data_IF_956625208226
#
_entry.id   IF_956625208226
#
_cell.length_a   1.000
_cell.length_b   1.000
_cell.length_c   1.000
_cell.angle_alpha   90.00
_cell.angle_beta   90.00
_cell.angle_gamma   90.00
#
_symmetry.space_group_name_H-M   'P 1'
#
loop_
_entity.id
_entity.type
_entity.pdbx_description
1 polymer ?
#
# COMPACT_ATOMS: atom_id res chain seq x y z
N UNK A 1 15.41 14.16 13.60
CA UNK A 1 15.48 12.86 12.37
C UNK A 1 14.23 11.79 12.62
N UNK A 2 13.01 11.81 11.99
CA UNK A 2 11.71 11.64 12.58
C UNK A 2 11.51 10.70 11.75
N UNK A 3 12.03 9.66 11.65
CA UNK A 3 12.01 8.26 11.19
C UNK A 3 10.45 7.87 10.84
N UNK A 4 10.38 8.00 9.45
CA UNK A 4 8.80 7.93 8.91
C UNK A 4 9.01 5.75 8.60
N UNK A 5 8.86 5.30 9.39
CA UNK A 5 9.32 3.64 9.27
C UNK A 5 7.60 2.95 9.12
N UNK A 6 6.72 3.79 8.45
CA UNK A 6 5.30 3.11 8.29
C UNK A 6 5.25 3.17 6.63
N UNK A 7 6.04 3.17 5.68
CA UNK A 7 5.41 3.36 4.28
C UNK A 7 6.82 2.96 3.27
N UNK A 8 7.36 1.48 3.53
CA UNK A 8 8.48 1.51 2.98
C UNK A 8 8.57 0.39 2.26
N UNK A 9 7.05 -0.69 2.49
CA UNK A 9 6.76 -1.87 1.61
C UNK A 9 5.09 -1.93 1.21
N UNK A 10 5.34 -3.36 0.63
CA UNK A 10 3.66 -3.45 0.01
C UNK A 10 2.96 -3.89 0.89
N UNK A 11 2.19 -2.94 0.52
CA UNK A 11 0.70 -2.97 1.67
C UNK A 11 -0.10 -4.58 1.59
N UNK A 12 0.35 -5.22 0.58
CA UNK A 12 -0.16 -6.77 0.20
C UNK A 12 0.96 -7.69 1.32
N UNK A 13 0.46 -8.28 2.40
CA UNK A 13 1.11 -9.24 3.50
C UNK A 13 2.13 -10.15 2.88
N UNK A 14 1.72 -10.57 1.95
CA UNK A 14 2.78 -11.93 1.43
C UNK A 14 3.61 -11.42 0.25
N UNK A 15 3.89 -10.09 0.32
CA UNK A 15 4.69 -9.33 -0.67
C UNK A 15 6.36 -8.50 0.17
N UNK A 16 7.40 -9.42 0.16
CA UNK A 16 8.03 -8.96 0.85
C UNK A 16 8.96 -8.06 -0.03
N UNK A 17 8.36 -7.06 -1.45
CA UNK A 17 8.87 -5.66 -1.65
C UNK A 17 8.94 -4.97 -1.05
N UNK A 18 9.93 -3.87 -0.39
CA UNK A 18 10.31 -2.96 0.09
C UNK A 18 10.63 -2.03 -0.68
N UNK A 19 10.78 -0.53 -0.70
CA UNK A 19 11.04 0.14 -1.60
C UNK A 19 12.38 0.69 -2.00
N UNK A 20 13.43 -0.29 -1.12
CA UNK A 20 14.96 -0.27 -1.12
C UNK A 20 14.66 -1.50 -2.62
N UNK A 21 14.15 -2.20 -2.41
CA UNK A 21 14.33 -3.91 -3.52
C UNK A 21 13.25 -3.23 -4.47
N UNK A 22 12.18 -2.58 -5.15
CA UNK A 22 11.17 -2.08 -5.76
C UNK A 22 10.75 -0.99 -5.75
N UNK A 23 10.57 -0.23 -6.97
CA UNK A 23 9.73 0.91 -6.87
C UNK A 23 8.52 0.61 -6.76
N UNK A 24 8.12 0.88 -5.27
CA UNK A 24 6.51 1.20 -5.03
C UNK A 24 6.13 2.59 -5.32
N UNK A 25 4.63 1.91 -5.73
CA UNK A 25 3.82 3.34 -5.50
C UNK A 25 2.50 2.96 -4.66
N UNK A 26 2.34 4.57 -4.42
CA UNK A 26 1.01 4.57 -3.40
C UNK A 26 -0.20 5.10 -4.30
N UNK A 27 -1.19 4.54 -3.47
CA UNK A 27 -2.55 4.51 -4.02
C UNK A 27 -2.59 5.81 -4.03
N UNK A 28 -3.22 6.58 -5.53
CA UNK A 28 -3.92 8.15 -5.41
C UNK A 28 -4.96 8.72 -5.06
N UNK A 29 -5.74 7.64 -4.31
CA UNK A 29 -6.56 7.66 -3.29
C UNK A 29 -6.63 8.28 -1.93
N UNK A 30 -6.01 7.49 -1.55
CA UNK A 30 -5.98 7.88 0.51
C UNK A 30 -4.13 7.67 0.49
N UNK A 31 -3.05 7.76 -0.56
CA UNK A 31 -1.86 7.81 -0.77
C UNK A 31 -1.17 7.40 0.67
N UNK A 32 -2.09 6.66 1.21
CA UNK A 32 -1.42 5.81 2.72
C UNK A 32 -0.65 4.49 2.34
N UNK A 33 -1.26 3.85 1.18
CA UNK A 33 -0.49 2.72 1.46
C UNK A 33 0.32 2.69 -0.43
N UNK A 34 1.16 1.59 -0.35
CA UNK A 34 2.10 1.63 -1.26
C UNK A 34 1.88 0.13 -1.76
N UNK A 35 2.51 -0.08 -3.33
CA UNK A 35 2.25 -0.99 -3.80
C UNK A 35 3.36 -1.66 -4.55
N UNK A 36 4.19 -2.56 -4.88
CA UNK A 36 5.26 -2.76 -5.74
C UNK A 36 4.47 -2.54 -7.53
N UNK A 37 3.02 -2.95 -7.45
CA UNK A 37 2.55 -3.58 -8.52
C UNK A 37 0.84 -3.33 -9.05
N UNK A 38 0.30 -3.02 -9.87
CA UNK A 38 -0.85 -3.06 -9.77
C UNK A 38 -2.13 -4.33 -9.53
N UNK A 39 -1.32 -5.29 -10.05
CA UNK A 39 -1.61 -6.63 -9.66
C UNK A 39 -1.61 -6.81 -7.73
N UNK A 40 -1.18 -5.90 -7.12
CA UNK A 40 -0.54 -6.36 -5.22
C UNK A 40 -2.03 -5.40 -5.12
N UNK A 41 -2.03 -4.52 -6.11
CA UNK A 41 -3.30 -3.30 -5.42
C UNK A 41 -4.71 -4.16 -5.76
N UNK A 42 -4.63 -4.90 -6.60
CA UNK A 42 -5.63 -4.96 -6.76
C UNK A 42 -5.79 -6.28 -5.84
N UNK A 43 -5.24 -7.15 -5.90
CA UNK A 43 -5.48 -8.60 -5.05
C UNK A 43 -5.83 -7.88 -3.42
N UNK A 44 -5.17 -6.66 -2.86
CA UNK A 44 -5.52 -6.02 -1.91
C UNK A 44 -6.29 -5.78 -1.58
N UNK A 45 -7.23 -5.17 -2.90
CA UNK A 45 -8.86 -4.23 -3.31
C UNK A 45 -9.61 -5.02 -2.76
N UNK A 46 -9.12 -6.50 -3.37
CA UNK A 46 -10.68 -7.59 -3.32
C UNK A 46 -10.60 -8.65 -2.05
N UNK A 47 -9.50 -8.28 -1.18
CA UNK A 47 -8.87 -9.49 -0.11
C UNK A 47 -10.06 -9.42 0.73
N UNK A 48 -10.05 -10.80 1.09
CA UNK A 48 -11.25 -11.43 1.92
C UNK A 48 -11.58 -10.86 3.86
N UNK A 49 -9.92 -10.93 4.09
CA UNK A 49 -9.73 -10.44 5.64
C UNK A 49 -9.91 -8.58 5.72
N UNK A 50 -8.94 -8.00 4.81
CA UNK A 50 -8.98 -6.51 5.02
C UNK A 50 -8.96 -5.74 3.68
N UNK A 51 -10.19 -5.94 2.72
CA UNK A 51 -9.73 -5.15 1.54
C UNK A 51 -9.35 -3.75 1.56
N UNK A 52 -8.25 -3.44 0.96
CA UNK A 52 -8.24 -1.80 1.03
C UNK A 52 -9.06 -1.27 0.49
N UNK A 53 -10.30 -1.43 -0.38
CA UNK A 53 -11.35 -0.62 -1.22
C UNK A 53 -12.24 -0.28 0.50
N UNK A 54 -12.14 -1.43 1.71
CA UNK A 54 -13.20 -1.06 2.94
C UNK A 54 -12.75 0.31 3.59
N UNK A 55 -11.16 0.37 3.50
CA UNK A 55 -10.84 1.59 4.12
C UNK A 55 -9.83 2.59 3.19
N UNK A 56 -10.06 2.46 1.92
CA UNK A 56 -9.86 3.81 0.55
C UNK A 56 -10.17 5.01 0.52
N UNK A 57 -10.32 5.44 2.28
CA UNK A 57 -11.05 6.58 1.78
C UNK A 57 -9.59 7.53 1.19
N UNK A 58 -10.51 9.30 0.93
CA UNK A 58 -9.57 10.33 0.78
C UNK A 58 -9.09 10.43 2.36
N UNK A 59 -8.32 10.10 2.65
CA UNK A 59 -7.37 11.14 3.43
C UNK A 59 -7.67 12.56 3.33
N UNK A 60 -8.56 13.31 3.61
CA UNK A 60 -8.62 14.53 3.46
C UNK A 60 -7.14 15.22 4.60
N UNK A 61 -6.19 15.24 4.28
CA UNK A 61 -5.13 16.16 4.52
C UNK A 61 -5.40 17.53 4.58
#
# INVERSE_FOLDING_TARGET
MDGVQGLERCGRRDCAKTIENAQLFQCSRCEVVLYCSKRHQKEDWQDSRRPHKAWCYKTLW
#
